data_IF_986822941942
#
_entry.id   IF_986822941942
#
_cell.length_a   1.000
_cell.length_b   1.000
_cell.length_c   1.000
_cell.angle_alpha   90.00
_cell.angle_beta   90.00
_cell.angle_gamma   90.00
#
_symmetry.space_group_name_H-M   'P 1'
#
loop_
_entity.id
_entity.type
_entity.pdbx_description
1 polymer ?
#
# COMPACT_ATOMS: atom_id res chain seq x y z
N UNK A 1 -1.32 7.47 -6.80
CA UNK A 1 -1.96 6.40 -7.38
C UNK A 1 -1.30 5.71 -8.73
N UNK A 2 -1.80 6.42 -9.57
CA UNK A 2 -1.20 6.82 -11.47
C UNK A 2 -0.21 6.29 -11.30
N UNK A 3 0.85 7.12 -10.71
CA UNK A 3 1.94 7.38 -10.82
C UNK A 3 2.96 5.92 -10.91
N UNK A 4 2.89 5.12 -9.43
CA UNK A 4 3.28 3.66 -9.42
C UNK A 4 3.29 3.16 -11.03
N UNK A 5 2.09 2.79 -10.81
CA UNK A 5 2.21 1.66 -12.03
C UNK A 5 2.43 2.49 -13.66
N UNK A 6 2.92 3.66 -13.79
CA UNK A 6 3.24 4.20 -15.24
C UNK A 6 4.73 3.75 -14.60
N UNK A 7 5.61 3.98 -12.99
CA UNK A 7 6.68 3.52 -12.97
C UNK A 7 7.24 2.11 -13.50
N UNK A 8 6.20 1.01 -13.22
CA UNK A 8 5.95 -0.28 -12.66
C UNK A 8 5.93 -1.05 -14.17
N UNK A 9 5.44 -0.49 -14.99
CA UNK A 9 4.95 -0.58 -16.85
C UNK A 9 6.02 -1.71 -17.50
N UNK A 10 6.23 -2.72 -17.28
CA UNK A 10 7.23 -3.58 -18.26
C UNK A 10 8.02 -3.77 -17.45
N UNK A 11 8.29 -3.60 -15.96
CA UNK A 11 9.51 -4.13 -15.25
C UNK A 11 8.97 -5.16 -13.92
N UNK A 12 8.14 -6.29 -14.32
CA UNK A 12 7.32 -7.18 -13.50
C UNK A 12 7.29 -7.49 -12.22
N UNK A 13 7.25 -5.95 -11.94
CA UNK A 13 6.74 -6.08 -10.53
C UNK A 13 5.53 -6.40 -10.35
N UNK A 14 5.30 -7.62 -9.22
CA UNK A 14 4.25 -8.01 -9.21
C UNK A 14 3.56 -7.85 -7.23
N UNK A 15 4.39 -7.72 -6.76
CA UNK A 15 4.28 -7.32 -5.14
C UNK A 15 5.11 -5.94 -4.98
N UNK A 16 4.00 -5.17 -4.03
CA UNK A 16 4.37 -3.88 -3.18
C UNK A 16 4.39 -4.11 -1.62
N UNK A 17 5.65 -3.35 -1.35
CA UNK A 17 5.60 -3.43 0.24
C UNK A 17 5.02 -1.81 0.39
N UNK A 18 3.90 -1.88 1.21
CA UNK A 18 3.75 -0.54 1.79
C UNK A 18 3.99 0.21 2.98
N UNK A 19 4.56 0.87 3.56
CA UNK A 19 4.73 1.71 4.79
C UNK A 19 4.10 3.15 4.58
N UNK A 20 4.17 3.49 6.12
CA UNK A 20 3.89 4.71 6.62
C UNK A 20 2.35 5.22 7.05
N UNK A 21 1.86 6.27 7.10
CA UNK A 21 0.59 6.87 7.86
C UNK A 21 -0.62 7.27 7.17
N UNK A 22 -1.68 7.66 7.37
CA UNK A 22 -1.92 6.17 8.81
C UNK A 22 -2.73 5.32 8.03
N UNK A 23 -2.85 4.00 8.72
CA UNK A 23 -2.95 2.46 8.29
C UNK A 23 -4.25 2.40 7.75
N UNK A 24 -5.79 3.24 8.62
CA UNK A 24 -6.75 3.11 7.85
C UNK A 24 -7.16 4.41 6.95
N UNK A 25 -6.23 5.28 6.91
CA UNK A 25 -6.27 6.47 5.53
C UNK A 25 -5.57 5.80 4.62
N UNK A 26 -4.51 6.61 4.27
CA UNK A 26 -3.62 6.61 3.05
C UNK A 26 -2.83 5.00 2.75
N UNK A 27 -2.56 4.27 3.75
CA UNK A 27 -2.25 2.68 3.57
C UNK A 27 -3.58 2.08 3.08
N UNK A 28 -4.32 1.66 3.56
CA UNK A 28 -5.99 1.70 3.26
C UNK A 28 -6.37 1.80 1.77
N UNK A 29 -6.29 2.66 1.58
CA UNK A 29 -6.58 3.59 -0.11
C UNK A 29 -5.32 3.04 -0.89
N UNK A 30 -4.30 3.30 -0.37
CA UNK A 30 -3.23 2.44 -1.70
C UNK A 30 -3.33 1.05 -1.63
N UNK A 31 -3.34 0.43 -0.82
CA UNK A 31 -3.47 -1.67 -0.63
C UNK A 31 -4.82 -1.42 -1.38
N UNK A 32 -6.06 -0.86 -1.19
CA UNK A 32 -7.15 -1.01 -1.88
C UNK A 32 -7.14 -1.06 -3.18
N UNK A 33 -6.40 0.19 -3.81
CA UNK A 33 -6.01 0.65 -5.25
C UNK A 33 -4.96 -0.44 -5.53
N UNK A 34 -4.13 -0.92 -4.87
CA UNK A 34 -3.02 -1.99 -5.49
C UNK A 34 -3.85 -3.40 -5.71
N UNK A 35 -4.70 -4.06 -5.06
CA UNK A 35 -5.34 -4.86 -4.70
C UNK A 35 -6.39 -5.10 -6.17
N UNK A 36 -7.18 -4.36 -6.44
CA UNK A 36 -7.71 -3.91 -7.45
C UNK A 36 -7.15 -4.05 -8.60
N UNK A 37 -5.73 -3.85 -8.75
CA UNK A 37 -4.87 -3.99 -10.04
C UNK A 37 -4.32 -5.20 -10.03
N UNK A 38 -4.28 -6.26 -9.00
CA UNK A 38 -3.83 -7.63 -9.29
C UNK A 38 -2.11 -7.56 -8.44
N UNK A 39 -1.81 -6.22 -7.62
CA UNK A 39 -0.54 -6.91 -7.00
C UNK A 39 -1.06 -7.78 -5.65
N UNK A 40 -0.08 -8.15 -5.43
CA UNK A 40 0.41 -8.96 -4.10
C UNK A 40 0.54 -7.77 -3.27
N UNK A 41 0.37 -7.85 -2.34
CA UNK A 41 0.63 -6.49 -1.18
C UNK A 41 1.52 -7.30 0.50
N UNK A 42 1.94 -6.99 0.80
CA UNK A 42 2.48 -6.93 2.04
C UNK A 42 2.77 -5.55 2.66
N UNK A 43 2.39 -5.03 3.98
CA UNK A 43 2.11 -3.95 4.79
C UNK A 43 2.55 -4.60 6.28
N UNK A 44 4.36 -4.27 6.53
CA UNK A 44 4.40 -4.45 7.65
C UNK A 44 3.79 -3.46 8.80
N UNK A 45 3.32 -4.37 9.95
CA UNK A 45 3.02 -3.63 11.29
C UNK A 45 3.92 -2.66 11.42
N UNK A 46 5.18 -3.05 12.15
CA UNK A 46 6.22 -2.02 12.45
C UNK A 46 6.69 -0.50 11.52
N UNK A 47 5.75 -0.79 10.38
CA UNK A 47 6.49 0.24 9.31
C UNK A 47 5.12 0.97 9.21
N UNK A 48 4.04 0.65 9.85
CA UNK A 48 2.77 1.45 9.62
C UNK A 48 2.35 2.35 11.18
N UNK A 49 1.48 3.05 10.73
CA UNK A 49 0.71 3.69 11.96
C UNK A 49 0.00 4.67 12.12
N UNK A 50 -1.48 4.14 13.49
CA UNK A 50 -2.10 5.42 12.96
C UNK A 50 -2.13 6.11 14.36
N UNK A 51 -3.43 7.39 14.74
CA UNK A 51 -2.91 8.07 15.35
C UNK A 51 -3.45 7.03 17.16
N UNK A 52 -4.67 6.07 16.60
CA UNK A 52 -4.97 5.75 18.07
C UNK A 52 -4.73 3.75 17.50
N UNK A 53 -4.73 2.87 18.57
CA UNK A 53 -4.53 1.64 18.49
C UNK A 53 -6.01 0.64 18.01
N UNK A 54 -7.07 1.42 17.51
CA UNK A 54 -8.45 0.83 17.29
C UNK A 54 -7.88 1.12 15.86
N UNK A 55 -7.20 2.36 15.09
CA UNK A 55 -7.26 2.97 13.95
C UNK A 55 -6.04 2.47 13.62
N UNK A 56 -5.07 1.87 14.07
CA UNK A 56 -4.08 0.79 13.29
C UNK A 56 -4.38 -0.91 13.15
#
# INVERSE_FOLDING_TARGET
MLYLRNHTRGRGVTTLIITGIHTHICIKHTSYGAFIKGYNIVIPEDAVNAFTKEDH
#
